data_IF_506416362860
#
_entry.id   IF_506416362860
#
_cell.length_a   1.000
_cell.length_b   1.000
_cell.length_c   1.000
_cell.angle_alpha   90.00
_cell.angle_beta   90.00
_cell.angle_gamma   90.00
#
_symmetry.space_group_name_H-M   'P 1'
#
loop_
_entity.id
_entity.type
_entity.pdbx_description
1 polymer ?
#
# COMPACT_ATOMS: atom_id res chain seq x y z
N UNK A 1 -1.03 14.85 -4.26
CA UNK A 1 -0.51 13.80 -4.29
C UNK A 1 -0.36 13.71 -5.86
N UNK A 2 -1.21 13.84 -6.88
CA UNK A 2 -0.97 13.91 -8.53
C UNK A 2 0.67 14.75 -9.21
N UNK A 3 0.95 16.02 -8.27
CA UNK A 3 1.29 16.60 -8.58
C UNK A 3 2.94 16.33 -7.38
N UNK A 4 2.99 15.70 -7.00
CA UNK A 4 4.16 14.93 -6.27
C UNK A 4 4.96 14.29 -6.53
N UNK A 5 6.58 14.16 -6.60
CA UNK A 5 7.31 13.24 -7.30
C UNK A 5 7.72 12.10 -6.35
N UNK A 6 7.73 10.71 -6.98
CA UNK A 6 7.76 9.83 -5.81
C UNK A 6 9.32 9.05 -6.69
N UNK A 7 10.26 9.31 -6.22
CA UNK A 7 11.98 9.11 -6.61
C UNK A 7 12.34 7.83 -6.31
N UNK A 8 11.74 7.11 -5.10
CA UNK A 8 12.25 5.64 -4.36
C UNK A 8 13.77 5.94 -4.26
N UNK A 9 14.23 4.55 -4.35
CA UNK A 9 15.86 4.89 -4.52
C UNK A 9 15.76 3.18 -5.15
N UNK A 10 17.20 2.74 -4.91
CA UNK A 10 17.48 1.11 -5.54
C UNK A 10 17.45 0.35 -4.45
N UNK A 11 16.50 -0.93 -4.74
CA UNK A 11 16.49 -1.66 -3.60
C UNK A 11 18.20 -2.23 -2.84
N UNK A 12 17.79 -2.38 -1.88
CA UNK A 12 18.48 -2.96 -0.55
C UNK A 12 18.41 -4.22 -0.82
N UNK A 13 19.57 -5.24 -0.59
CA UNK A 13 18.92 -6.64 0.12
C UNK A 13 19.47 -6.55 1.58
N UNK A 14 18.50 -6.53 2.35
CA UNK A 14 19.49 -6.65 3.82
C UNK A 14 19.16 -8.12 4.60
N UNK A 15 18.25 -8.95 4.11
CA UNK A 15 18.32 -10.35 4.45
C UNK A 15 18.15 -11.16 3.12
N UNK A 16 18.91 -12.47 2.68
CA UNK A 16 18.28 -13.73 2.64
C UNK A 16 17.65 -14.78 3.17
N UNK A 17 16.72 -14.98 3.03
CA UNK A 17 15.40 -15.66 3.15
C UNK A 17 16.02 -17.38 2.38
N UNK A 18 15.27 -18.58 3.71
CA UNK A 18 14.68 -19.35 3.21
C UNK A 18 14.25 -19.27 1.67
N UNK A 19 14.48 -20.23 0.37
CA UNK A 19 13.56 -20.24 -0.87
C UNK A 19 12.19 -20.84 -0.66
N UNK A 20 11.17 -20.02 -1.43
CA UNK A 20 10.08 -20.65 -1.81
C UNK A 20 10.15 -22.23 -2.80
N UNK A 21 9.36 -22.86 -3.82
CA UNK A 21 9.41 -23.75 -4.20
C UNK A 21 10.44 -23.66 -5.54
N UNK A 22 10.44 -22.40 -6.44
CA UNK A 22 10.51 -22.31 -7.45
C UNK A 22 10.73 -20.51 -7.04
N UNK A 23 11.17 -19.89 -6.52
CA UNK A 23 11.73 -18.79 -6.34
C UNK A 23 12.15 -17.80 -4.79
N UNK A 24 13.29 -17.25 -4.99
CA UNK A 24 14.04 -16.31 -3.63
C UNK A 24 13.41 -15.42 -2.93
N UNK A 25 13.55 -15.77 -2.04
CA UNK A 25 13.09 -14.53 -0.96
C UNK A 25 14.11 -13.66 -0.23
N UNK A 26 13.45 -12.80 -0.10
CA UNK A 26 14.18 -11.49 0.62
C UNK A 26 13.43 -10.71 1.56
N UNK A 27 14.35 -9.85 2.84
CA UNK A 27 13.73 -8.76 3.14
C UNK A 27 15.10 -7.55 2.64
N UNK A 28 13.88 -6.91 1.86
CA UNK A 28 14.27 -5.78 1.26
C UNK A 28 14.48 -4.45 1.90
N UNK A 29 15.09 -3.40 1.62
CA UNK A 29 14.67 -2.14 1.92
C UNK A 29 14.73 -1.14 0.52
N UNK A 30 14.35 0.15 0.53
CA UNK A 30 14.03 1.00 0.19
C UNK A 30 13.91 2.84 0.41
N UNK A 31 14.24 3.82 -0.21
CA UNK A 31 14.17 4.88 0.08
C UNK A 31 12.70 5.56 0.09
N UNK A 32 12.13 6.25 1.14
CA UNK A 32 10.69 7.05 1.02
C UNK A 32 10.48 8.39 1.69
N UNK A 33 10.55 9.39 1.02
CA UNK A 33 10.31 11.11 2.13
C UNK A 33 11.53 11.01 3.55
N UNK A 34 12.32 10.53 3.36
CA UNK A 34 14.29 10.41 3.69
C UNK A 34 13.87 9.45 4.92
N UNK A 35 12.78 8.26 4.94
CA UNK A 35 12.92 7.05 5.71
C UNK A 35 13.07 6.05 5.06
N UNK A 36 14.39 5.22 5.83
CA UNK A 36 14.14 3.40 5.22
C UNK A 36 13.16 2.70 5.41
N UNK A 37 12.15 2.41 4.42
CA UNK A 37 11.19 1.38 4.65
C UNK A 37 11.75 -0.45 3.73
N UNK A 38 10.90 -1.24 4.67
CA UNK A 38 11.73 -2.47 4.49
C UNK A 38 10.18 -3.34 3.86
N UNK A 39 10.55 -4.78 3.36
CA UNK A 39 9.14 -5.13 2.95
C UNK A 39 9.85 -6.36 2.32
N UNK A 40 9.19 -7.71 2.33
CA UNK A 40 9.26 -8.60 1.99
C UNK A 40 9.26 -8.46 -0.15
N UNK A 41 10.65 -9.45 -0.48
CA UNK A 41 10.73 -9.31 -2.35
C UNK A 41 10.98 -10.47 -2.26
N UNK A 42 10.20 -11.13 -3.37
CA UNK A 42 10.14 -12.37 -3.60
C UNK A 42 10.48 -12.46 -5.03
N UNK A 43 11.73 -13.20 -6.06
CA UNK A 43 12.23 -12.88 -7.00
C UNK A 43 12.04 -14.56 -7.76
N UNK A 44 11.30 -14.60 -8.79
CA UNK A 44 10.87 -16.09 -9.64
C UNK A 44 12.50 -16.46 -9.92
N UNK A 45 12.76 -17.79 -9.98
CA UNK A 45 13.90 -18.64 -10.10
C UNK A 45 13.68 -19.30 -11.84
N UNK A 46 14.61 -18.93 -12.52
CA UNK A 46 14.55 -20.10 -13.34
C UNK A 46 14.55 -18.78 -14.96
N UNK A 47 14.23 -18.99 -16.25
CA UNK A 47 14.36 -18.19 -17.28
C UNK A 47 13.79 -17.52 -16.92
N UNK A 48 14.04 -16.44 -16.39
CA UNK A 48 13.22 -14.37 -16.76
C UNK A 48 13.18 -14.24 -18.08
N UNK A 49 11.87 -13.36 -18.47
CA UNK A 49 11.10 -13.34 -20.03
C UNK A 49 12.65 -12.19 -20.11
N UNK A 50 12.47 -12.17 -21.46
CA UNK A 50 13.25 -11.05 -22.32
C UNK A 50 13.35 -9.44 -21.67
N UNK A 51 11.75 -8.97 -20.97
CA UNK A 51 11.56 -7.95 -20.19
C UNK A 51 12.04 -8.00 -19.06
N UNK A 52 12.27 -8.92 -18.54
CA UNK A 52 11.70 -9.22 -16.76
C UNK A 52 10.75 -9.52 -16.21
N UNK A 53 11.05 -10.33 -15.20
CA UNK A 53 9.31 -10.74 -13.99
C UNK A 53 8.20 -9.64 -14.04
N UNK A 54 7.36 -9.58 -14.51
CA UNK A 54 6.32 -8.94 -14.21
C UNK A 54 6.16 -8.32 -12.59
N UNK A 55 5.70 -7.43 -12.62
CA UNK A 55 6.12 -6.84 -10.92
C UNK A 55 4.38 -6.83 -10.18
N UNK A 56 3.71 -7.41 -9.46
CA UNK A 56 3.40 -7.45 -8.24
C UNK A 56 3.48 -6.21 -6.80
N UNK A 57 3.39 -4.99 -6.49
CA UNK A 57 3.23 -4.53 -4.95
C UNK A 57 1.87 -4.59 -4.78
N UNK A 58 2.59 -6.08 -3.56
CA UNK A 58 1.06 -6.44 -2.55
C UNK A 58 0.91 -5.85 -1.41
N UNK A 59 -0.03 -4.75 -1.35
CA UNK A 59 -0.58 -3.83 -0.73
C UNK A 59 -1.31 -4.76 0.72
N UNK A 60 -0.63 -4.72 2.33
CA UNK A 60 -1.59 -5.75 2.66
C UNK A 60 -2.18 -4.81 3.43
N UNK A 61 -3.30 -5.60 4.24
CA UNK A 61 -4.50 -4.86 5.41
C UNK A 61 -3.99 -4.36 6.66
N UNK A 62 -4.79 -3.99 7.10
CA UNK A 62 -4.09 -2.92 8.71
C UNK A 62 -3.73 -4.30 9.73
N UNK A 63 -2.74 -4.53 10.03
CA UNK A 63 -2.04 -5.43 11.28
C UNK A 63 -1.20 -4.25 11.90
N UNK A 64 -1.65 -4.50 13.34
CA UNK A 64 -1.31 -3.60 14.79
C UNK A 64 0.35 -3.85 14.46
N UNK A 65 1.20 -2.44 14.78
CA UNK A 65 2.28 -2.49 14.20
C UNK A 65 3.47 -3.18 15.31
N UNK A 66 2.84 -3.57 16.78
CA UNK A 66 3.30 -4.05 17.51
C UNK A 66 3.46 -5.63 16.93
N UNK A 67 2.52 -5.98 16.06
CA UNK A 67 2.04 -7.96 15.73
C UNK A 67 2.64 -8.24 14.42
N UNK A 68 3.18 -6.99 13.44
CA UNK A 68 3.03 -6.95 12.05
C UNK A 68 5.12 -7.33 12.09
N UNK A 69 4.73 -8.50 11.40
CA UNK A 69 5.94 -8.83 11.19
C UNK A 69 6.39 -9.18 9.31
N UNK A 70 7.82 -9.07 8.79
CA UNK A 70 7.45 -8.73 7.43
C UNK A 70 7.05 -10.26 6.43
N UNK A 71 7.47 -11.13 7.45
CA UNK A 71 7.77 -12.55 6.71
C UNK A 71 6.36 -13.49 7.03
N UNK A 72 5.50 -12.91 7.91
CA UNK A 72 4.69 -13.41 8.05
C UNK A 72 2.98 -12.94 7.41
N UNK A 73 2.12 -13.64 7.80
CA UNK A 73 0.55 -12.90 7.38
C UNK A 73 0.33 -13.37 5.05
N UNK A 74 -0.23 -13.48 4.89
CA UNK A 74 -0.63 -13.34 3.59
C UNK A 74 0.51 -14.33 3.03
N UNK A 75 0.75 -15.44 3.64
CA UNK A 75 1.70 -16.34 2.90
C UNK A 75 1.58 -17.22 1.64
N UNK A 76 0.21 -17.97 1.89
CA UNK A 76 -0.50 -18.27 0.53
C UNK A 76 -0.37 -17.20 -0.59
N UNK A 77 -0.65 -16.08 -0.46
CA UNK A 77 -1.38 -15.33 -1.77
C UNK A 77 0.19 -14.91 -2.04
N UNK A 78 0.74 -14.77 -1.18
CA UNK A 78 2.48 -14.10 -1.87
C UNK A 78 3.34 -15.16 -2.47
N UNK A 79 3.20 -16.39 -2.09
CA UNK A 79 3.54 -17.97 -2.55
C UNK A 79 2.92 -17.91 -3.83
N UNK A 80 1.33 -18.61 -4.14
CA UNK A 80 1.09 -17.96 -5.04
C UNK A 80 1.18 -17.27 -6.13
N UNK A 81 1.42 -15.80 -5.86
CA UNK A 81 2.12 -14.80 -7.27
C UNK A 81 3.28 -15.42 -7.26
N UNK A 82 4.35 -15.44 -6.34
CA UNK A 82 5.57 -15.45 -6.87
C UNK A 82 5.68 -16.70 -7.57
N UNK A 83 5.28 -17.79 -7.48
CA UNK A 83 5.71 -19.13 -7.52
C UNK A 83 5.24 -19.21 -9.25
N UNK A 84 4.17 -18.28 -9.66
CA UNK A 84 3.56 -18.24 -11.29
C UNK A 84 4.36 -17.39 -11.60
N UNK A 85 5.40 -16.94 -11.52
CA UNK A 85 6.34 -16.05 -12.01
C UNK A 85 6.17 -14.49 -12.10
N UNK A 86 6.04 -14.14 -10.74
CA UNK A 86 5.92 -13.01 -10.31
C UNK A 86 6.69 -12.49 -9.29
N UNK A 87 7.45 -11.06 -9.78
CA UNK A 87 8.11 -10.20 -8.61
C UNK A 87 7.37 -10.00 -8.19
N UNK A 88 7.11 -10.59 -6.49
CA UNK A 88 5.90 -10.14 -5.27
C UNK A 88 7.24 -8.90 -3.91
N UNK A 89 6.26 -7.85 -4.22
CA UNK A 89 6.76 -6.70 -3.69
C UNK A 89 6.08 -6.54 -2.02
N UNK A 90 6.09 -6.84 -0.84
CA UNK A 90 5.10 -6.63 0.04
C UNK A 90 5.64 -5.38 0.70
N UNK A 91 5.73 -4.17 0.47
CA UNK A 91 6.28 -3.12 1.46
C UNK A 91 5.10 -3.55 2.72
N UNK A 92 6.57 -3.02 4.09
CA UNK A 92 6.34 -3.10 5.45
C UNK A 92 5.71 -0.96 5.44
N UNK A 93 4.18 -1.02 5.88
CA UNK A 93 3.98 0.44 5.93
C UNK A 93 5.12 1.17 6.96
N UNK A 94 5.35 2.52 7.23
CA UNK A 94 6.19 3.20 7.92
C UNK A 94 5.99 2.85 9.35
N UNK A 95 6.63 2.69 9.99
CA UNK A 95 6.63 2.01 11.63
C UNK A 95 6.07 1.13 11.56
N UNK A 96 6.11 -0.44 10.91
CA UNK A 96 5.96 -1.57 11.06
C UNK A 96 7.27 -2.34 10.40
N UNK A 97 7.35 -3.35 11.40
CA UNK A 97 8.55 -4.32 10.93
C UNK A 97 9.37 -3.78 11.86
N UNK A 98 10.93 -3.36 10.53
CA UNK A 98 11.70 -2.38 10.80
C UNK A 98 11.79 -1.36 9.81
N UNK A 99 10.56 -0.69 9.56
CA UNK A 99 10.16 0.24 8.69
C UNK A 99 10.45 1.33 9.82
N UNK A 100 11.30 2.32 9.45
CA UNK A 100 11.35 3.94 10.15
C UNK A 100 10.25 4.84 10.22
N UNK A 101 9.99 5.47 10.84
CA UNK A 101 8.95 6.40 10.99
C UNK A 101 8.05 6.19 12.15
N UNK A 102 6.63 6.77 12.00
CA UNK A 102 5.78 6.66 12.79
C UNK A 102 5.03 5.66 11.90
N UNK A 103 3.85 4.87 12.52
CA UNK A 103 2.52 4.73 11.99
C UNK A 103 1.06 5.48 12.18
N UNK A 104 1.10 5.83 10.73
CA UNK A 104 0.32 6.60 10.57
C UNK A 104 -1.17 6.85 10.55
N UNK A 105 -2.35 7.31 10.36
CA UNK A 105 -3.67 7.03 10.40
C UNK A 105 -3.91 5.90 9.06
N UNK A 106 -4.44 4.72 9.31
CA UNK A 106 -4.91 3.96 7.98
C UNK A 106 -5.73 4.80 6.47
N UNK A 107 -6.74 6.08 6.69
CA UNK A 107 -7.15 6.56 6.09
C UNK A 107 -7.05 8.01 5.98
N UNK A 108 -6.36 8.82 7.64
CA UNK A 108 -6.34 9.63 7.44
C UNK A 108 -4.74 10.13 7.04
N UNK A 109 -4.05 9.72 6.95
CA UNK A 109 -2.98 10.12 6.27
C UNK A 109 -2.53 9.37 4.73
N UNK A 110 -1.43 10.02 3.78
CA UNK A 110 -0.91 10.06 2.65
C UNK A 110 0.10 8.69 2.45
N UNK A 111 0.38 8.75 4.20
CA UNK A 111 1.84 8.19 4.20
C UNK A 111 2.45 7.09 3.85
N UNK A 112 1.54 6.14 4.15
CA UNK A 112 1.99 4.78 3.51
C UNK A 112 1.32 4.34 1.80
N UNK A 113 0.60 5.23 1.32
CA UNK A 113 0.38 5.41 0.16
C UNK A 113 1.60 6.47 -0.86
N UNK A 114 2.33 6.96 -0.35
CA UNK A 114 3.94 8.02 -0.96
C UNK A 114 4.69 6.75 -0.15
N UNK A 115 4.73 5.44 0.31
CA UNK A 115 5.56 4.80 0.60
C UNK A 115 5.69 3.81 -0.49
N UNK A 116 4.45 3.22 -0.83
CA UNK A 116 4.25 2.12 -2.05
C UNK A 116 4.24 2.66 -3.55
N UNK A 117 4.10 4.05 -3.37
CA UNK A 117 4.34 4.69 -4.59
C UNK A 117 5.80 5.24 -5.07
N UNK A 118 6.93 5.50 -3.83
CA UNK A 118 8.30 5.09 -3.58
C UNK A 118 8.89 3.53 -4.38
N UNK A 119 7.77 2.81 -3.87
CA UNK A 119 8.34 1.30 -3.97
C UNK A 119 7.96 0.90 -5.87
N UNK A 120 6.80 1.54 -6.36
CA UNK A 120 6.67 1.66 -7.55
C UNK A 120 8.10 1.69 -8.50
N UNK A 121 8.71 3.07 -8.07
CA UNK A 121 9.35 3.53 -8.64
C UNK A 121 11.10 2.62 -8.59
N UNK A 122 11.19 2.47 -7.55
CA UNK A 122 12.52 1.30 -6.85
C UNK A 122 12.28 -0.23 -7.66
N UNK A 123 11.35 -0.42 -7.27
CA UNK A 123 10.87 -1.89 -8.59
C UNK A 123 11.21 -1.75 -9.55
N UNK A 124 10.68 -0.27 -10.46
CA UNK A 124 11.11 -0.28 -11.79
C UNK A 124 12.69 -0.26 -12.41
N UNK A 125 13.21 -0.06 -10.93
CA UNK A 125 14.84 0.28 -11.38
C UNK A 125 15.52 -0.97 -11.00
N UNK A 126 14.84 -2.05 -10.54
CA UNK A 126 15.33 -3.43 -9.98
C UNK A 126 15.40 -3.99 -11.15
N UNK A 127 16.68 -4.84 -11.49
CA UNK A 127 17.14 -5.31 -12.38
C UNK A 127 16.38 -6.47 -13.25
N UNK A 128 15.67 -7.53 -12.34
CA UNK A 128 14.98 -8.37 -12.79
C UNK A 128 13.50 -7.82 -13.00
N UNK A 129 12.93 -6.92 -12.61
CA UNK A 129 11.88 -6.28 -12.94
C UNK A 129 11.26 -6.12 -14.44
N UNK A 130 9.96 -5.82 -15.06
CA UNK A 130 9.49 -5.79 -16.46
C UNK A 130 9.10 -4.17 -15.95
N UNK A 131 9.88 -3.39 -15.96
CA UNK A 131 9.18 -1.59 -15.66
C UNK A 131 8.13 -1.72 -16.41
N UNK A 132 7.70 -1.94 -17.72
CA UNK A 132 6.63 -2.21 -18.35
C UNK A 132 5.13 -2.51 -17.69
N UNK A 133 5.27 -3.66 -16.82
CA UNK A 133 4.16 -4.73 -16.37
C UNK A 133 3.98 -4.58 -14.51
N UNK A 134 4.00 -3.56 -14.04
CA UNK A 134 3.92 -3.34 -12.81
C UNK A 134 2.53 -3.35 -12.39
N UNK A 135 1.94 -4.24 -11.07
CA UNK A 135 0.20 -4.10 -11.19
C UNK A 135 0.57 -4.73 -9.60
N UNK A 136 -0.94 -3.91 -8.76
CA UNK A 136 -1.43 -3.50 -7.48
C UNK A 136 -1.99 -5.11 -7.29
N UNK A 137 -2.24 -5.80 -5.89
CA UNK A 137 -2.90 -6.50 -5.31
C UNK A 137 -3.02 -5.85 -3.72
N UNK A 138 -4.05 -5.77 -3.35
CA UNK A 138 -4.70 -4.72 -1.87
C UNK A 138 -5.19 -5.37 -1.29
N UNK A 139 -5.54 -5.63 0.24
CA UNK A 139 -6.44 -6.62 1.27
C UNK A 139 -7.24 -5.21 1.95
N UNK A 140 -8.34 -4.84 2.18
CA UNK A 140 -8.82 -4.42 3.47
C UNK A 140 -8.37 -2.90 3.22
N UNK A 141 -7.49 -2.60 4.01
CA UNK A 141 -6.46 -1.16 4.07
C UNK A 141 -5.82 -1.14 2.73
N UNK A 142 -4.97 -2.31 2.10
CA UNK A 142 -4.20 -2.08 1.54
C UNK A 142 -5.01 -1.74 0.22
N UNK A 143 -6.03 -2.35 0.09
CA UNK A 143 -7.16 -1.91 -1.04
C UNK A 143 -8.02 -0.35 -1.38
N UNK A 144 -7.40 0.50 -0.18
CA UNK A 144 -7.73 2.03 -0.18
C UNK A 144 -6.47 2.22 -1.07
N UNK A 145 -5.21 1.91 -0.14
CA UNK A 145 -3.63 2.13 -1.02
C UNK A 145 -3.88 1.70 -2.06
N UNK A 146 -4.17 0.63 -2.69
CA UNK A 146 -4.02 0.66 -4.36
C UNK A 146 -5.02 1.28 -4.89
N UNK A 147 -6.13 1.77 -4.60
CA UNK A 147 -7.04 2.39 -5.40
C UNK A 147 -6.30 3.70 -5.55
N UNK A 148 -5.92 4.27 -4.44
CA UNK A 148 -5.31 5.53 -4.42
C UNK A 148 -4.18 5.87 -5.13
N UNK A 149 -3.31 4.89 -5.11
CA UNK A 149 -1.99 4.84 -6.08
C UNK A 149 -2.44 4.77 -7.75
N UNK A 150 -3.38 3.60 -7.83
CA UNK A 150 -3.76 3.63 -9.67
C UNK A 150 -4.17 5.54 -9.91
N UNK A 151 -5.29 5.87 -9.24
CA UNK A 151 -5.38 7.12 -9.74
C UNK A 151 -4.45 7.96 -9.69
N UNK A 152 -2.99 7.97 -8.34
CA UNK A 152 -1.97 8.81 -8.42
C UNK A 152 -0.94 8.69 -9.52
N UNK A 153 -0.56 7.02 -10.03
CA UNK A 153 0.17 7.12 -10.84
C UNK A 153 -0.37 6.06 -11.86
N UNK A 154 -0.34 6.59 -13.25
CA UNK A 154 -0.73 5.71 -14.93
C UNK A 154 0.19 4.95 -15.20
N UNK A 155 2.05 4.33 -14.21
CA UNK A 155 2.39 3.44 -14.56
C UNK A 155 1.83 1.91 -13.96
N UNK A 156 1.13 1.90 -13.02
CA UNK A 156 0.62 0.89 -12.38
C UNK A 156 -0.99 0.33 -13.72
N UNK A 157 -0.41 -0.35 -14.02
CA UNK A 157 -1.25 -1.32 -15.14
C UNK A 157 -2.56 -1.93 -14.58
N UNK A 158 -2.71 -2.64 -13.83
CA UNK A 158 -3.44 -3.26 -13.13
C UNK A 158 -3.47 -3.56 -11.90
N UNK A 159 -4.48 -3.51 -11.33
CA UNK A 159 -4.90 -3.74 -10.03
C UNK A 159 -5.77 -4.10 -9.52
N UNK A 160 -6.17 -5.34 -7.99
CA UNK A 160 -7.20 -5.99 -7.48
C UNK A 160 -7.31 -5.57 -6.41
N UNK A 161 -8.21 -5.35 -6.46
CA UNK A 161 -8.54 -4.84 -4.38
C UNK A 161 -9.66 -6.07 -4.24
N UNK A 162 -9.58 -6.66 -3.09
CA UNK A 162 -10.14 -8.01 -2.63
C UNK A 162 -10.67 -7.06 -0.74
N UNK A 163 -11.44 -7.27 -0.59
CA UNK A 163 -12.14 -6.71 0.43
C UNK A 163 -11.46 -5.29 0.42
N UNK A 164 -11.77 -3.95 0.05
CA UNK A 164 -10.74 -2.79 0.08
C UNK A 164 -11.58 -1.89 0.64
N UNK A 165 -11.27 -1.51 2.02
CA UNK A 165 -11.94 0.14 1.91
C UNK A 165 -11.88 1.14 1.34
N UNK A 166 -12.42 0.91 0.22
CA UNK A 166 -12.84 2.04 -1.01
C UNK A 166 -14.33 2.65 -0.85
N UNK A 167 -14.72 3.60 -0.51
CA UNK A 167 -15.75 4.28 -0.18
C UNK A 167 -15.42 6.05 -0.06
N UNK A 168 -16.12 6.72 -0.32
CA UNK A 168 -16.18 8.51 -0.34
C UNK A 168 -15.53 8.51 1.08
N UNK A 169 -15.35 9.72 1.34
CA UNK A 169 -14.69 10.31 2.76
C UNK A 169 -16.12 10.61 3.62
N UNK A 170 -17.05 10.56 3.03
CA UNK A 170 -18.46 10.58 3.59
C UNK A 170 -18.94 9.32 4.08
N UNK A 171 -18.66 8.44 3.46
CA UNK A 171 -19.38 7.16 3.92
C UNK A 171 -18.39 6.93 4.86
N UNK A 172 -17.23 6.72 5.16
CA UNK A 172 -16.17 6.71 5.81
C UNK A 172 -16.33 7.15 7.02
N UNK A 173 -17.01 8.69 6.91
CA UNK A 173 -17.12 9.40 8.37
C UNK A 173 -18.71 8.65 8.77
N UNK A 174 -19.54 8.28 7.78
CA UNK A 174 -21.06 8.22 8.57
C UNK A 174 -21.61 7.17 8.37
N UNK A 175 -20.93 5.58 7.63
CA UNK A 175 -21.64 4.92 7.45
C UNK A 175 -20.73 3.67 8.24
N UNK A 176 -18.84 3.92 8.04
CA UNK A 176 -18.07 2.81 8.32
C UNK A 176 -17.90 2.29 9.64
N UNK A 177 -17.87 1.46 10.46
CA UNK A 177 -18.19 0.97 11.77
C UNK A 177 -19.49 1.51 12.72
N UNK A 178 -20.47 1.49 12.20
CA UNK A 178 -21.53 1.68 12.40
C UNK A 178 -22.41 0.56 12.85
N UNK A 179 -23.34 -0.45 13.92
CA UNK A 179 -24.19 -0.88 13.87
C UNK A 179 -25.62 0.02 13.38
N UNK A 180 -26.34 -0.70 12.57
CA UNK A 180 -27.59 0.31 12.88
C UNK A 180 -28.34 0.68 14.33
N UNK A 181 -28.46 1.60 14.49
CA UNK A 181 -29.62 1.73 15.83
C UNK A 181 -28.18 2.84 16.72
N UNK A 182 -26.98 2.27 16.69
CA UNK A 182 -25.72 3.09 17.29
C UNK A 182 -25.88 4.46 17.25
N UNK A 183 -26.26 5.64 18.30
CA UNK A 183 -26.23 6.52 18.65
C UNK A 183 -24.01 7.10 17.92
N UNK A 184 -24.32 8.24 18.37
CA UNK A 184 -22.98 9.01 18.23
C UNK A 184 -21.56 8.47 18.89
N UNK A 185 -20.53 7.63 18.17
CA UNK A 185 -19.09 7.14 19.23
C UNK A 185 -18.87 7.97 20.28
N UNK A 186 -18.36 6.92 21.10
CA UNK A 186 -18.01 7.74 22.41
C UNK A 186 -16.69 8.49 21.79
N UNK A 187 -16.11 9.26 22.62
CA UNK A 187 -15.06 10.50 22.34
C UNK A 187 -14.01 10.00 23.63
N UNK A 188 -13.41 9.17 23.29
CA UNK A 188 -12.07 9.04 23.89
C UNK A 188 -10.95 8.24 23.57
N UNK A 189 -10.74 8.28 22.15
CA UNK A 189 -9.13 8.65 21.20
C UNK A 189 -10.02 9.62 20.21
N UNK A 190 -8.97 10.82 20.04
CA UNK A 190 -9.21 11.66 18.31
C UNK A 190 -8.94 10.94 17.62
N UNK A 191 -9.91 9.94 16.73
CA UNK A 191 -9.71 9.34 15.51
C UNK A 191 -9.70 10.03 14.40
N UNK A 192 -8.41 10.01 13.09
CA UNK A 192 -8.68 11.17 12.36
C UNK A 192 -9.59 12.20 11.86
N UNK A 193 -10.59 10.91 11.96
CA UNK A 193 -12.30 11.52 11.58
C UNK A 193 -12.52 12.75 12.37
N UNK A 194 -12.56 12.88 13.74
CA UNK A 194 -12.79 14.15 14.45
C UNK A 194 -11.86 15.12 14.40
N UNK A 195 -10.21 14.98 14.15
CA UNK A 195 -9.28 15.66 13.60
C UNK A 195 -9.71 16.36 12.15
N UNK A 196 -10.08 15.71 10.95
CA UNK A 196 -10.05 15.89 9.64
C UNK A 196 -11.62 17.14 9.90
N UNK A 197 -12.41 16.76 10.37
CA UNK A 197 -14.00 16.92 10.55
C UNK A 197 -13.06 18.98 10.94
N UNK A 198 -13.09 18.40 12.43
CA UNK A 198 -12.79 19.92 13.07
C UNK A 198 -11.48 21.03 11.61
N UNK A 199 -10.85 20.34 11.31
CA UNK A 199 -9.77 21.15 10.71
C UNK A 199 -10.32 21.40 9.26
N UNK A 200 -11.26 20.59 8.78
CA UNK A 200 -11.55 20.88 6.96
C UNK A 200 -13.49 20.92 6.99
N UNK A 201 -14.02 20.77 8.08
CA UNK A 201 -15.69 20.81 7.63
C UNK A 201 -16.14 19.56 7.53
N UNK A 202 -17.02 19.33 7.62
CA UNK A 202 -17.97 17.87 7.30
C UNK A 202 -18.12 17.96 5.57
N UNK A 203 -17.98 16.92 5.31
CA UNK A 203 -18.09 16.26 3.51
C UNK A 203 -18.77 17.36 3.13
N UNK A 204 -20.19 17.21 3.43
CA UNK A 204 -21.13 18.55 3.11
C UNK A 204 -21.03 20.03 3.34
N UNK A 205 -20.04 20.23 3.99
CA UNK A 205 -19.62 21.78 3.74
C UNK A 205 -18.87 22.49 3.40
N UNK A 206 -17.85 21.19 3.00
CA UNK A 206 -16.92 21.06 2.33
C UNK A 206 -16.27 19.97 1.23
N UNK A 207 -17.51 20.17 -0.04
CA UNK A 207 -17.28 19.01 -0.67
C UNK A 207 -16.06 19.32 -2.02
N UNK A 208 -15.42 20.13 -1.91
CA UNK A 208 -13.99 20.49 -2.88
C UNK A 208 -13.29 19.87 -2.24
N UNK A 209 -12.62 19.98 -0.73
CA UNK A 209 -11.69 19.42 -0.21
C UNK A 209 -11.94 17.81 -0.26
N UNK A 210 -12.91 17.43 0.41
CA UNK A 210 -13.13 15.94 0.48
C UNK A 210 -13.00 15.07 -1.11
N UNK A 211 -13.38 15.71 -1.85
CA UNK A 211 -13.54 15.39 -3.20
C UNK A 211 -12.02 14.95 -3.73
N UNK A 212 -11.35 16.01 -3.52
CA UNK A 212 -9.68 16.12 -3.96
C UNK A 212 -9.07 15.12 -3.19
N UNK A 213 -9.28 14.23 -2.63
CA UNK A 213 -8.51 13.49 -1.68
C UNK A 213 -9.22 12.53 -1.73
N UNK A 214 -10.53 11.95 -2.12
CA UNK A 214 -10.73 10.82 -2.37
C UNK A 214 -10.83 10.15 -3.66
N UNK A 215 -10.56 9.21 -3.50
CA UNK A 215 -10.07 8.51 -5.16
C UNK A 215 -11.77 8.04 -5.76
N UNK A 216 -12.81 7.80 -4.69
CA UNK A 216 -13.85 7.37 -5.48
C UNK A 216 -13.95 9.63 -6.76
N UNK A 217 -13.95 10.56 -6.19
CA UNK A 217 -13.82 10.96 -7.55
C UNK A 217 -13.46 11.33 -8.38
N UNK A 218 -12.42 10.45 -8.82
CA UNK A 218 -11.83 10.18 -10.39
C UNK A 218 -11.56 9.14 -10.90
N UNK A 219 -12.96 7.75 -10.66
CA UNK A 219 -13.32 6.69 -11.41
C UNK A 219 -14.65 7.25 -12.48
N UNK A 220 -14.50 7.97 -12.63
CA UNK A 220 -16.16 8.56 -13.12
C UNK A 220 -15.49 8.68 -14.95
#
# INVERSE_FOLDING_TARGET
MRQRDYPGSDLVIEQTLAPGSNYRRYVASYQSDGLKIFGLLTVPAGRKPAGGWPVIIFNHGYIPPSQYRTTERYVAYVDGFASHGYIVFKPDYRGHGSSEGQPSSAYGSPGYTVDVLNAVTTLQRYPDADRSRIGMWGHSLGGNITLRALVIDPRIKVAVIWAGVTATYQDLLENWHRPPGSGPPPSTTRSWRQDWVARYGRPEQNPRFWNSISPMSYLA
#
